data_IF_432070573454
#
_entry.id   IF_432070573454
#
_cell.length_a   1.000
_cell.length_b   1.000
_cell.length_c   1.000
_cell.angle_alpha   90.00
_cell.angle_beta   90.00
_cell.angle_gamma   90.00
#
_symmetry.space_group_name_H-M   'P 1'
#
loop_
_entity.id
_entity.type
_entity.pdbx_description
1 polymer ?
#
# COMPACT_ATOMS: atom_id res chain seq x y z
N UNK A 1 6.16 11.09 35.92
CA UNK A 1 5.84 9.64 34.96
C UNK A 1 7.02 9.94 33.86
N UNK A 2 7.08 9.23 33.30
CA UNK A 2 8.38 8.35 32.31
C UNK A 2 7.47 8.72 31.27
N UNK A 3 7.88 9.97 30.49
CA UNK A 3 7.29 10.49 29.34
C UNK A 3 7.74 9.76 27.70
N UNK A 4 9.17 9.11 28.37
CA UNK A 4 9.59 8.54 27.34
C UNK A 4 8.78 6.95 26.41
N UNK A 5 8.09 6.45 27.10
CA UNK A 5 7.25 5.38 27.13
C UNK A 5 6.16 5.61 26.51
N UNK A 6 5.34 6.98 26.32
CA UNK A 6 4.59 7.54 25.56
C UNK A 6 4.43 7.63 23.85
N UNK A 7 5.64 7.80 23.55
CA UNK A 7 5.86 7.93 22.41
C UNK A 7 6.18 6.69 21.60
N UNK A 8 6.90 5.97 22.30
CA UNK A 8 7.03 4.51 21.91
C UNK A 8 5.96 3.56 21.70
N UNK A 9 4.69 3.73 22.60
CA UNK A 9 3.52 3.28 22.64
C UNK A 9 2.68 3.61 21.46
N UNK A 10 2.49 5.01 21.21
CA UNK A 10 1.87 5.51 20.09
C UNK A 10 2.59 5.33 18.75
N UNK A 11 3.99 5.21 18.68
CA UNK A 11 4.55 4.55 17.80
C UNK A 11 4.17 3.67 17.16
N UNK A 12 4.35 2.27 18.52
CA UNK A 12 3.88 1.17 18.17
C UNK A 12 2.35 1.04 17.23
N UNK A 13 1.08 1.96 17.95
CA UNK A 13 0.17 2.26 17.21
C UNK A 13 0.47 2.02 16.19
N UNK A 14 0.46 3.29 15.76
CA UNK A 14 0.33 3.84 14.38
C UNK A 14 1.05 3.28 13.19
N UNK A 15 2.75 2.18 13.91
CA UNK A 15 2.80 1.35 12.76
C UNK A 15 1.94 0.11 12.58
N UNK A 16 1.21 -0.59 13.66
CA UNK A 16 0.11 -1.41 13.41
C UNK A 16 -0.50 -1.22 12.78
N UNK A 17 -1.32 -0.17 12.56
CA UNK A 17 -2.36 0.94 12.06
C UNK A 17 -1.69 0.68 10.39
N UNK A 18 -0.64 1.03 10.12
CA UNK A 18 -0.12 0.59 8.47
C UNK A 18 -0.01 -0.96 8.00
N UNK A 19 0.52 -1.53 8.99
CA UNK A 19 0.44 -2.81 8.54
C UNK A 19 -0.90 -3.63 8.55
N UNK A 20 -1.97 -3.26 8.89
CA UNK A 20 -2.77 -3.66 8.73
C UNK A 20 -3.71 -3.18 7.40
N UNK A 21 -3.41 -1.68 7.01
CA UNK A 21 -3.35 -1.52 5.68
C UNK A 21 -2.59 -2.15 4.52
N UNK A 22 -1.65 -2.50 4.62
CA UNK A 22 -0.74 -3.34 3.60
C UNK A 22 -1.29 -4.50 3.29
N UNK A 23 -1.60 -5.09 4.44
CA UNK A 23 -2.57 -6.51 4.34
C UNK A 23 -3.82 -6.39 4.02
N UNK A 24 -4.63 -5.61 3.95
CA UNK A 24 -5.46 -5.30 2.91
C UNK A 24 -5.54 -4.94 1.34
N UNK A 25 -3.86 -4.43 1.32
CA UNK A 25 -3.67 -4.23 0.08
C UNK A 25 -3.46 -5.59 -1.02
N UNK A 26 -2.30 -6.03 0.03
CA UNK A 26 -2.48 -7.88 -0.36
C UNK A 26 -3.48 -8.51 -0.23
N UNK A 27 -4.28 -8.57 -0.15
CA UNK A 27 -5.52 -9.25 -0.14
C UNK A 27 -6.33 -8.69 -1.47
N UNK A 28 -6.22 -7.37 -1.85
CA UNK A 28 -6.97 -6.27 -2.79
C UNK A 28 -5.71 -7.31 -4.18
N UNK A 29 -4.41 -7.23 -3.91
CA UNK A 29 -3.66 -7.65 -5.16
C UNK A 29 -4.34 -8.84 -5.48
N UNK A 30 -4.26 -9.67 -4.14
CA UNK A 30 -4.50 -11.02 -4.54
C UNK A 30 -5.97 -11.26 -5.06
N UNK A 31 -7.13 -10.99 -5.00
CA UNK A 31 -8.66 -10.93 -5.12
C UNK A 31 -8.69 -10.63 -6.81
N UNK A 32 -7.02 -9.39 -7.33
CA UNK A 32 -7.46 -8.83 -8.97
C UNK A 32 -6.48 -9.35 -9.55
N UNK A 33 -5.96 -10.76 -9.37
CA UNK A 33 -5.39 -11.56 -9.81
C UNK A 33 -4.98 -11.37 -11.20
N UNK A 34 -6.73 -11.25 -11.53
CA UNK A 34 -6.98 -11.72 -13.74
C UNK A 34 -5.68 -10.25 -14.07
N UNK A 35 -5.92 -9.62 -13.41
CA UNK A 35 -5.52 -7.68 -13.46
C UNK A 35 -4.51 -7.73 -14.03
N UNK A 36 -3.89 -6.69 -14.57
CA UNK A 36 -2.48 -6.16 -14.29
C UNK A 36 -2.03 -5.45 -13.55
N UNK A 37 -0.39 -5.51 -13.60
CA UNK A 37 -0.14 -4.92 -12.36
C UNK A 37 -0.19 -2.99 -12.25
N UNK A 38 -0.43 -2.60 -13.20
CA UNK A 38 -1.09 -0.88 -13.39
C UNK A 38 -2.89 -1.37 -13.17
N UNK A 39 -3.88 -1.92 -13.75
CA UNK A 39 -5.24 -2.04 -13.22
C UNK A 39 -5.30 -1.95 -11.86
N UNK A 40 -4.94 -3.18 -11.10
CA UNK A 40 -4.78 -3.02 -9.57
C UNK A 40 -4.29 -1.88 -8.93
N UNK A 41 -3.34 -1.28 -9.65
CA UNK A 41 -2.72 0.20 -8.96
C UNK A 41 -4.09 0.96 -8.75
N UNK A 42 -4.72 1.48 -10.50
CA UNK A 42 -5.34 2.12 -10.78
C UNK A 42 -6.78 1.57 -9.46
N UNK A 43 -7.03 0.79 -8.93
CA UNK A 43 -7.94 0.02 -7.84
C UNK A 43 -8.21 0.46 -6.71
N UNK A 44 -6.37 0.37 -6.25
CA UNK A 44 -5.83 1.02 -5.00
C UNK A 44 -5.83 2.54 -4.95
N UNK A 45 -6.02 3.40 -5.76
CA UNK A 45 -5.90 4.46 -6.03
C UNK A 45 -7.38 5.34 -6.02
N UNK A 46 -8.20 4.23 -6.47
CA UNK A 46 -9.65 4.78 -6.36
C UNK A 46 -10.25 4.51 -4.91
N UNK A 47 -9.56 3.75 -4.25
CA UNK A 47 -9.77 3.73 -2.97
C UNK A 47 -9.61 5.45 -1.83
N UNK A 48 -8.35 5.53 -2.45
CA UNK A 48 -7.90 6.96 -2.12
C UNK A 48 -8.72 8.48 -2.27
N UNK A 49 -9.20 8.31 -4.15
CA UNK A 49 -10.00 8.87 -4.79
C UNK A 49 -11.14 9.25 -3.86
N UNK A 50 -11.77 8.06 -3.32
CA UNK A 50 -13.11 7.65 -2.12
C UNK A 50 -13.15 7.53 -1.41
N UNK A 51 -12.29 8.28 -0.94
CA UNK A 51 -11.75 8.49 0.31
C UNK A 51 -11.82 7.33 1.85
N UNK A 52 -11.83 6.24 0.96
CA UNK A 52 -12.02 5.15 2.15
C UNK A 52 -10.53 4.87 2.50
N UNK A 53 -9.61 5.10 1.82
CA UNK A 53 -8.04 5.16 2.38
C UNK A 53 -6.94 6.45 2.44
N UNK A 54 -6.60 6.60 3.55
CA UNK A 54 -5.95 8.46 3.49
C UNK A 54 -4.76 8.44 2.05
N UNK A 55 -3.92 9.38 1.75
CA UNK A 55 -3.74 9.50 0.71
C UNK A 55 -2.20 8.97 1.40
N UNK A 56 -1.55 9.48 2.59
CA UNK A 56 -0.52 8.98 3.19
C UNK A 56 -0.34 8.00 3.33
N UNK A 57 -0.98 6.98 3.70
CA UNK A 57 -1.12 5.28 3.42
C UNK A 57 -0.92 4.37 2.64
N UNK A 58 -1.40 5.26 1.41
CA UNK A 58 -1.30 4.53 -0.14
C UNK A 58 0.12 5.10 -0.50
N UNK A 59 0.66 5.96 -0.15
CA UNK A 59 1.99 6.74 -0.29
C UNK A 59 3.04 6.16 0.06
N UNK A 60 2.99 5.55 1.44
CA UNK A 60 3.50 4.90 2.18
C UNK A 60 3.59 2.91 1.89
N UNK A 61 2.80 2.97 1.01
CA UNK A 61 2.20 1.27 0.93
C UNK A 61 3.42 1.66 -0.51
N UNK A 62 3.16 2.07 -1.23
CA UNK A 62 4.18 2.60 -2.69
C UNK A 62 5.69 2.84 -2.32
N UNK A 63 6.25 3.86 -1.17
CA UNK A 63 7.17 4.21 -1.11
C UNK A 63 8.13 3.02 -0.29
N UNK A 64 7.80 1.95 0.28
CA UNK A 64 8.06 0.52 1.14
C UNK A 64 8.52 -0.23 0.40
N UNK A 65 7.85 -0.42 -1.39
CA UNK A 65 8.70 -1.01 -1.77
C UNK A 65 7.27 -2.42 -1.90
N UNK A 66 6.35 -2.52 -0.59
CA UNK A 66 5.29 -3.54 -0.93
C UNK A 66 4.55 -4.20 -1.60
N UNK A 67 4.39 -3.09 -2.18
CA UNK A 67 3.60 -3.28 -3.78
C UNK A 67 4.31 -3.93 -4.62
N UNK A 68 5.32 -3.38 -5.04
CA UNK A 68 5.98 -4.06 -5.93
C UNK A 68 6.55 -6.04 -5.36
N UNK A 69 6.51 -6.07 -4.35
CA UNK A 69 7.15 -7.32 -3.53
C UNK A 69 5.44 -7.97 -3.48
N UNK A 70 4.60 -7.35 -3.25
CA UNK A 70 3.00 -8.21 -3.21
C UNK A 70 2.85 -8.87 -4.77
N UNK A 71 3.12 -7.57 -5.73
CA UNK A 71 2.37 -8.17 -7.40
C UNK A 71 3.55 -9.08 -7.85
N UNK A 72 4.82 -9.17 -7.43
CA UNK A 72 5.93 -9.79 -7.89
C UNK A 72 5.72 -11.41 -6.80
N UNK A 73 4.67 -11.39 -5.82
CA UNK A 73 4.33 -12.34 -5.28
C UNK A 73 3.27 -13.51 -5.68
N UNK A 74 2.86 -12.51 -6.20
CA UNK A 74 0.91 -12.96 -6.64
C UNK A 74 0.44 -12.77 -8.30
N UNK A 75 0.80 -12.32 -8.63
CA UNK A 75 0.84 -11.63 -10.14
C UNK A 75 1.87 -12.76 -11.10
N UNK A 76 1.70 -13.20 -12.09
CA UNK A 76 2.51 -14.22 -13.50
C UNK A 76 3.35 -12.81 -14.05
N UNK A 77 5.02 -13.00 -13.95
CA UNK A 77 5.40 -11.86 -14.84
C UNK A 77 4.83 -11.11 -16.12
N UNK A 78 3.96 -12.05 -16.60
CA UNK A 78 3.39 -10.93 -17.89
C UNK A 78 2.26 -10.23 -17.68
N UNK A 79 1.86 -9.80 -16.49
CA UNK A 79 0.80 -9.20 -15.83
C UNK A 79 1.63 -7.93 -15.33
N UNK A 80 2.90 -7.90 -14.75
CA UNK A 80 3.85 -7.21 -14.44
C UNK A 80 4.03 -6.30 -15.49
N UNK A 81 3.14 -5.22 -15.12
CA UNK A 81 3.57 -4.17 -16.46
C UNK A 81 4.11 -2.88 -16.16
N UNK A 82 3.69 -2.49 -14.89
CA UNK A 82 5.07 -1.38 -13.92
C UNK A 82 6.42 -1.15 -13.90
N UNK A 83 6.87 -0.02 -14.14
CA UNK A 83 8.34 -0.04 -14.94
C UNK A 83 8.73 1.15 -13.96
N UNK A 84 7.52 1.66 -12.77
CA UNK A 84 8.34 2.75 -12.36
C UNK A 84 7.20 3.25 -11.46
N UNK A 85 6.87 2.88 -9.90
CA UNK A 85 5.92 2.73 -9.05
C UNK A 85 5.77 4.33 -8.73
N UNK A 86 6.90 5.24 -8.67
CA UNK A 86 7.42 6.53 -7.84
C UNK A 86 6.02 7.47 -8.79
N UNK A 87 6.01 7.32 -9.92
CA UNK A 87 5.38 7.70 -10.64
C UNK A 87 3.72 8.25 -10.24
N UNK A 88 3.13 7.08 -9.74
CA UNK A 88 1.92 6.82 -8.96
C UNK A 88 1.95 7.45 -7.39
N UNK A 89 2.89 7.99 -7.15
CA UNK A 89 3.19 8.90 -5.85
C UNK A 89 1.77 10.05 -5.96
N UNK A 90 1.36 10.22 -4.77
CA UNK A 90 -0.04 11.09 -5.02
C UNK A 90 0.99 12.74 -4.18
N UNK A 91 0.66 13.67 -5.08
CA UNK A 91 1.20 14.97 -4.56
C UNK A 91 0.02 15.93 -3.84
N UNK A 92 0.63 16.59 -3.17
CA UNK A 92 -0.35 17.95 -2.13
C UNK A 92 -0.95 18.38 -3.16
#
# INVERSE_FOLDING_TARGET
>A
MDYTNLDSVVNSKIDKKIEIYFEIFEILILSNNIKTAQEILEILKSLVDYHYIQKDIFNDFLRSGEFLKYIKKHLPYSQIDIVDVEKYILLD
#
